data_IF_965011955835
#
_entry.id   IF_965011955835
#
_cell.length_a   1.000
_cell.length_b   1.000
_cell.length_c   1.000
_cell.angle_alpha   90.00
_cell.angle_beta   90.00
_cell.angle_gamma   90.00
#
_symmetry.space_group_name_H-M   'P 1'
#
loop_
_entity.id
_entity.type
_entity.pdbx_description
1 polymer ?
#
# COMPACT_ATOMS: atom_id res chain seq x y z
N UNK A 1 -24.39 38.23 3.55
CA UNK A 1 -23.65 37.05 4.65
C UNK A 1 -23.28 35.94 4.26
N UNK A 2 -22.62 35.40 3.40
CA UNK A 2 -22.73 34.23 3.11
C UNK A 2 -22.49 32.99 4.07
N UNK A 3 -23.35 32.10 4.15
CA UNK A 3 -22.95 30.88 4.99
C UNK A 3 -22.38 29.58 3.92
N UNK A 4 -21.37 29.45 4.14
CA UNK A 4 -20.18 28.38 3.84
C UNK A 4 -20.89 27.32 4.16
N UNK A 5 -21.56 26.20 3.68
CA UNK A 5 -21.55 25.21 3.93
C UNK A 5 -20.37 24.26 3.90
N UNK A 6 -19.59 23.83 4.78
CA UNK A 6 -18.25 23.03 5.54
C UNK A 6 -18.86 21.27 5.55
N UNK A 7 -18.63 20.73 4.27
CA UNK A 7 -18.73 19.19 4.21
C UNK A 7 -17.66 18.72 4.83
N UNK A 8 -17.43 18.47 6.31
CA UNK A 8 -16.62 17.13 7.24
C UNK A 8 -16.73 16.10 6.26
N UNK A 9 -15.29 15.33 6.20
CA UNK A 9 -15.34 13.98 5.15
C UNK A 9 -15.56 12.85 6.49
N UNK A 10 -16.95 12.66 7.10
CA UNK A 10 -17.25 11.70 8.08
C UNK A 10 -16.55 10.22 7.98
N UNK A 11 -15.56 10.21 9.08
CA UNK A 11 -14.17 9.03 9.34
C UNK A 11 -14.93 7.71 9.69
N UNK A 12 -16.54 7.91 10.13
CA UNK A 12 -16.80 6.99 10.88
C UNK A 12 -17.87 5.74 10.08
N UNK A 13 -17.82 6.20 8.63
CA UNK A 13 -18.24 5.42 7.79
C UNK A 13 -17.21 4.20 6.74
N UNK A 14 -17.01 3.06 7.47
CA UNK A 14 -15.86 2.27 6.58
C UNK A 14 -15.75 2.17 5.29
N UNK A 15 -14.82 2.50 4.97
CA UNK A 15 -14.00 2.64 3.70
C UNK A 15 -13.86 1.46 3.28
N UNK A 16 -14.43 0.48 2.95
CA UNK A 16 -13.54 -0.81 1.75
C UNK A 16 -13.20 -0.73 1.21
N UNK A 17 -11.47 -1.51 1.11
CA UNK A 17 -10.25 -0.82 0.16
C UNK A 17 -9.81 -2.20 0.15
N UNK A 18 -9.06 -2.63 -0.55
CA UNK A 18 -7.98 -3.58 -0.51
C UNK A 18 -6.53 -3.27 0.09
N UNK A 19 -6.35 -3.86 1.10
CA UNK A 19 -5.20 -3.92 2.02
C UNK A 19 -4.38 -4.95 1.58
N UNK A 20 -2.72 -4.01 1.53
CA UNK A 20 -1.47 -5.02 1.85
C UNK A 20 -1.04 -4.37 2.86
N UNK A 21 -0.53 -6.01 3.91
CA UNK A 21 0.15 -5.38 4.88
C UNK A 21 1.38 -5.64 4.29
N UNK A 22 2.51 -4.92 4.08
CA UNK A 22 4.02 -5.44 3.72
C UNK A 22 4.68 -5.18 5.37
N UNK A 23 4.88 -6.33 5.75
CA UNK A 23 5.50 -7.19 7.14
C UNK A 23 6.63 -7.60 7.15
N UNK A 24 7.51 -7.06 8.38
CA UNK A 24 8.91 -7.76 8.79
C UNK A 24 9.98 -6.88 7.01
N UNK A 25 9.21 -6.51 6.36
CA UNK A 25 10.41 -5.88 5.45
C UNK A 25 12.04 -5.69 6.14
N UNK A 26 12.99 -6.21 5.27
CA UNK A 26 14.30 -6.20 5.62
C UNK A 26 14.72 -5.43 6.76
N UNK A 27 15.10 -5.05 7.94
CA UNK A 27 15.60 -3.97 8.31
C UNK A 27 16.68 -2.87 7.84
N UNK A 28 17.49 -3.43 6.82
CA UNK A 28 17.83 -2.62 5.53
C UNK A 28 17.55 -2.30 4.37
N UNK A 29 16.02 -2.39 4.25
CA UNK A 29 15.36 -2.59 2.94
C UNK A 29 14.86 -1.15 3.60
N UNK A 30 15.13 0.19 2.84
CA UNK A 30 14.30 1.29 2.93
C UNK A 30 13.42 1.93 2.00
N UNK A 31 13.47 0.96 0.97
CA UNK A 31 12.12 1.64 -0.01
C UNK A 31 11.43 0.09 -0.32
N UNK A 32 9.98 0.72 -1.12
CA UNK A 32 9.12 -0.11 -1.77
C UNK A 32 7.94 0.40 -2.56
N UNK A 33 8.31 -0.23 -3.49
CA UNK A 33 7.07 -0.11 -5.01
C UNK A 33 6.24 -1.27 -5.37
N UNK A 34 5.06 -0.55 -5.32
CA UNK A 34 3.68 -1.88 -5.47
C UNK A 34 3.18 -1.32 -6.64
N UNK A 35 3.13 -1.95 -7.79
CA UNK A 35 3.06 -2.26 -9.33
C UNK A 35 1.26 -3.46 -9.09
N UNK A 36 0.84 -2.78 -10.52
CA UNK A 36 -0.20 -3.36 -11.01
C UNK A 36 0.29 -4.49 -12.06
N UNK A 37 0.41 -5.55 -11.62
CA UNK A 37 1.15 -6.81 -12.57
C UNK A 37 0.63 -6.44 -13.91
N UNK A 38 -0.54 -6.67 -14.36
CA UNK A 38 -1.05 -6.25 -15.79
C UNK A 38 -0.64 -5.50 -16.48
N UNK A 39 -0.44 -4.20 -16.09
CA UNK A 39 -0.71 -2.82 -16.79
C UNK A 39 0.72 -2.20 -16.62
N UNK A 40 1.48 -2.85 -15.23
CA UNK A 40 2.75 -2.57 -14.86
C UNK A 40 2.84 -1.14 -14.15
N UNK A 41 1.47 -0.74 -14.01
CA UNK A 41 1.18 1.01 -13.40
C UNK A 41 1.75 0.60 -11.77
N UNK A 42 2.41 2.04 -11.73
CA UNK A 42 2.73 2.50 -10.67
C UNK A 42 1.76 2.48 -9.16
N UNK A 43 1.33 2.03 -8.42
CA UNK A 43 0.33 1.77 -7.75
C UNK A 43 0.63 2.98 -6.24
N UNK A 44 1.80 2.02 -5.53
CA UNK A 44 2.46 3.08 -4.93
C UNK A 44 3.54 2.79 -4.54
N UNK A 45 4.72 3.55 -4.16
CA UNK A 45 5.76 3.90 -3.53
C UNK A 45 6.23 4.72 -2.28
N UNK A 46 7.22 4.29 -1.68
CA UNK A 46 7.47 4.70 -0.73
C UNK A 46 8.47 4.61 0.10
N UNK A 47 9.00 4.84 0.89
CA UNK A 47 10.30 4.85 1.87
C UNK A 47 9.35 3.97 3.36
N UNK A 48 10.15 2.53 4.10
CA UNK A 48 9.43 2.44 5.42
C UNK A 48 9.83 3.36 6.52
N UNK A 49 8.74 3.36 7.05
CA UNK A 49 8.93 4.06 8.56
C UNK A 49 9.38 3.03 9.74
N UNK A 50 9.91 3.67 10.98
CA UNK A 50 10.73 3.09 11.87
C UNK A 50 9.92 1.67 11.76
N UNK A 51 10.26 0.46 12.01
CA UNK A 51 9.24 -0.72 11.93
C UNK A 51 8.93 -1.51 11.14
N UNK A 52 9.80 -0.97 9.69
CA UNK A 52 9.44 -1.72 8.29
C UNK A 52 8.18 -2.34 8.15
N UNK A 53 7.13 -1.83 8.43
CA UNK A 53 5.60 -2.46 8.00
C UNK A 53 5.15 -1.20 7.93
N UNK A 54 4.16 -1.05 6.51
CA UNK A 54 3.59 -0.60 5.44
C UNK A 54 2.47 -1.39 5.57
N UNK A 55 1.56 -0.54 5.37
CA UNK A 55 0.06 -0.64 4.99
C UNK A 55 -0.31 -0.07 3.51
N UNK A 56 -0.85 -0.49 2.63
CA UNK A 56 -0.72 0.15 1.62
C UNK A 56 -2.58 -0.39 1.06
N UNK A 57 -3.05 0.82 0.85
CA UNK A 57 -4.90 0.64 0.25
C UNK A 57 -4.81 0.82 -0.83
N UNK A 58 -5.87 -0.14 -1.61
CA UNK A 58 -5.90 -0.12 -3.12
C UNK A 58 -7.50 0.07 -3.55
N UNK A 59 -8.12 0.00 -4.55
CA UNK A 59 -9.34 -0.10 -4.91
C UNK A 59 -10.03 -1.25 -5.15
N UNK A 60 -11.12 -1.69 -4.41
CA UNK A 60 -11.87 -3.23 -4.68
C UNK A 60 -11.78 -3.90 -5.55
N UNK A 61 -10.93 -4.79 -5.97
CA UNK A 61 -10.60 -5.47 -6.76
C UNK A 61 -9.49 -6.29 -6.77
N UNK A 62 -8.34 -5.66 -6.55
CA UNK A 62 -7.50 -6.52 -5.76
C UNK A 62 -7.12 -7.06 -4.94
N UNK A 63 -8.44 -7.59 -3.71
CA UNK A 63 -8.62 -8.15 -2.85
C UNK A 63 -9.15 -9.85 -3.61
N UNK A 64 -9.66 -9.86 -5.03
CA UNK A 64 -10.12 -10.91 -5.60
C UNK A 64 -9.19 -11.46 -6.73
N UNK A 65 -7.86 -10.76 -6.66
CA UNK A 65 -6.95 -10.86 -7.55
C UNK A 65 -5.85 -11.27 -7.12
N UNK A 66 -4.88 -11.61 -8.15
CA UNK A 66 -3.32 -11.99 -7.64
C UNK A 66 -2.62 -10.80 -8.90
N UNK A 67 -3.07 -9.49 -8.56
CA UNK A 67 -2.66 -8.73 -9.80
C UNK A 67 -1.60 -7.55 -9.10
N UNK A 68 -0.81 -8.11 -8.00
CA UNK A 68 -0.34 -7.21 -7.46
C UNK A 68 1.18 -7.80 -7.72
N UNK A 69 2.51 -6.89 -7.78
CA UNK A 69 3.63 -7.16 -7.42
C UNK A 69 4.14 -6.07 -6.68
N UNK A 70 5.00 -6.81 -5.62
CA UNK A 70 5.80 -5.73 -4.75
C UNK A 70 7.54 -6.16 -5.19
N UNK A 71 8.25 -4.53 -5.10
CA UNK A 71 9.33 -4.42 -5.21
C UNK A 71 10.16 -3.90 -3.67
N UNK A 72 10.66 -4.71 -3.18
CA UNK A 72 11.43 -3.98 -1.69
C UNK A 72 12.80 -3.93 -2.64
N UNK A 73 13.56 -2.76 -2.13
CA UNK A 73 14.82 -2.18 -2.34
C UNK A 73 15.90 -1.69 -1.30
N UNK A 74 17.08 -2.32 -1.40
CA UNK A 74 17.87 -1.64 -0.43
C UNK A 74 18.71 -0.61 -1.00
N UNK A 75 18.72 0.37 0.12
CA UNK A 75 19.57 1.64 -0.80
C UNK A 75 20.88 1.34 -0.14
N UNK A 76 21.57 0.35 0.59
CA UNK A 76 22.92 -0.10 0.39
C UNK A 76 23.61 -0.34 -0.72
N UNK A 77 23.08 -0.16 -2.16
CA UNK A 77 23.78 -0.42 -3.11
C UNK A 77 24.10 -1.97 -3.45
N UNK A 78 23.98 -2.74 -2.36
CA UNK A 78 24.77 -4.46 -2.64
C UNK A 78 23.62 -5.18 -3.31
N UNK A 79 22.89 -4.76 -4.08
CA UNK A 79 22.42 -5.75 -5.21
C UNK A 79 20.64 -6.77 -4.83
N UNK A 80 20.39 -6.44 -3.51
CA UNK A 80 19.29 -6.73 -2.64
C UNK A 80 17.74 -6.59 -2.70
N UNK A 81 17.77 -6.58 -4.25
CA UNK A 81 15.69 -6.31 -4.42
C UNK A 81 14.87 -7.56 -4.38
N UNK A 82 14.05 -7.62 -3.50
CA UNK A 82 13.11 -8.44 -3.78
C UNK A 82 11.94 -8.21 -3.69
N UNK A 83 11.50 -8.86 -4.94
CA UNK A 83 10.59 -9.16 -6.19
C UNK A 83 9.37 -10.10 -5.29
N UNK A 84 8.10 -9.79 -5.09
CA UNK A 84 6.77 -11.01 -4.48
C UNK A 84 6.08 -10.62 -5.64
N UNK A 85 5.90 -11.32 -7.01
CA UNK A 85 4.76 -11.07 -7.68
C UNK A 85 3.29 -12.05 -7.21
N UNK A 86 2.28 -11.84 -8.23
CA UNK A 86 0.85 -12.66 -7.59
C UNK A 86 0.07 -12.12 -6.31
N UNK A 87 0.93 -10.99 -5.75
CA UNK A 87 0.05 -11.19 -4.34
C UNK A 87 -1.55 -10.46 -4.68
N UNK A 88 -2.17 -11.27 -3.62
CA UNK A 88 -3.70 -10.77 -3.21
C UNK A 88 -3.77 -9.76 -2.08
N UNK A 89 -4.68 -8.80 -2.12
CA UNK A 89 -4.70 -7.78 -1.22
C UNK A 89 -5.92 -8.43 -0.26
N UNK A 90 -6.12 -7.93 1.29
CA UNK A 90 -7.12 -8.40 1.92
C UNK A 90 -8.05 -7.22 1.91
N UNK A 91 -9.21 -7.60 2.52
CA UNK A 91 -10.40 -6.42 2.86
C UNK A 91 -9.62 -5.64 3.99
N UNK A 92 -10.04 -4.51 3.62
CA UNK A 92 -9.53 -3.91 4.91
C UNK A 92 -10.55 -2.26 4.83
N UNK A 93 -10.65 -1.56 6.30
CA UNK A 93 -10.78 -0.35 6.28
C UNK A 93 -10.29 0.70 5.89
N UNK A 94 -9.87 1.42 4.81
CA UNK A 94 -8.92 2.57 4.66
C UNK A 94 -9.06 3.83 5.58
N UNK A 95 -9.83 3.42 6.89
CA UNK A 95 -10.12 4.63 8.18
C UNK A 95 -9.34 3.99 9.38
N UNK A 96 -8.80 2.45 9.05
CA UNK A 96 -7.66 1.91 10.00
C UNK A 96 -6.83 2.86 9.50
N UNK A 97 -6.12 3.87 10.79
CA UNK A 97 -4.68 3.83 10.60
C UNK A 97 -3.73 3.33 10.18
N UNK A 98 -3.22 3.58 9.04
CA UNK A 98 -1.62 2.75 9.03
C UNK A 98 -0.88 3.22 9.26
#
# INVERSE_FOLDING_TARGET
MNNLITFGIDKTIPRQMAKLAIVNADPNAERFLVLDRRTMAVLRHGSFANGHTQNCFFGLGYENSSDLLLLIVDDDEQFNAKATDGIQAELGDANEVG
#
